data_IF_750874655979
#
_entry.id   IF_750874655979
#
_cell.length_a   1.000
_cell.length_b   1.000
_cell.length_c   1.000
_cell.angle_alpha   90.00
_cell.angle_beta   90.00
_cell.angle_gamma   90.00
#
_symmetry.space_group_name_H-M   'P 1'
#
loop_
_entity.id
_entity.type
_entity.pdbx_description
1 polymer ?
#
# COMPACT_ATOMS: atom_id res chain seq x y z
N UNK A 1 8.85 4.15 15.90
CA UNK A 1 9.00 4.39 14.44
C UNK A 1 9.12 5.57 13.74
N UNK A 2 10.40 5.47 12.82
CA UNK A 2 10.17 7.43 12.29
C UNK A 2 9.34 7.26 11.01
N UNK A 3 8.47 8.22 11.20
CA UNK A 3 7.74 8.59 10.30
C UNK A 3 8.22 8.48 8.72
N UNK A 4 7.66 8.37 7.96
CA UNK A 4 7.83 8.13 6.55
C UNK A 4 7.66 9.50 6.05
N UNK A 5 7.93 10.44 6.77
CA UNK A 5 8.20 11.67 6.03
C UNK A 5 9.31 12.21 6.11
N UNK A 6 9.96 12.03 5.36
CA UNK A 6 12.09 12.22 5.18
C UNK A 6 11.56 14.09 4.79
N UNK A 7 11.61 14.51 5.64
CA UNK A 7 12.02 16.14 5.53
C UNK A 7 13.60 15.87 5.22
N UNK A 8 14.14 16.67 4.19
CA UNK A 8 15.59 16.63 3.93
C UNK A 8 15.21 18.01 4.60
N UNK A 9 16.67 17.83 5.78
CA UNK A 9 17.65 18.33 6.17
C UNK A 9 18.52 19.13 5.40
N UNK A 10 18.80 20.44 4.76
CA UNK A 10 19.50 20.68 4.23
C UNK A 10 20.22 21.76 5.06
N UNK A 11 21.48 21.60 4.55
CA UNK A 11 22.59 22.38 4.81
C UNK A 11 23.13 23.91 3.83
N UNK A 12 22.31 24.47 3.39
CA UNK A 12 22.50 24.95 2.07
C UNK A 12 21.09 26.04 1.53
N UNK A 13 21.61 26.37 0.55
CA UNK A 13 20.46 27.59 -0.61
C UNK A 13 19.96 26.36 -0.98
N UNK A 14 18.69 27.00 -1.24
CA UNK A 14 17.52 25.42 -1.78
C UNK A 14 16.85 26.79 -3.09
N UNK A 15 17.22 26.09 -4.51
CA UNK A 15 16.54 26.28 -5.81
C UNK A 15 15.45 26.33 -5.55
N UNK A 16 14.44 27.19 -6.28
CA UNK A 16 13.02 26.65 -7.07
C UNK A 16 13.38 25.82 -8.42
N UNK A 17 12.85 25.12 -8.76
CA UNK A 17 13.04 24.54 -9.89
C UNK A 17 11.36 25.16 -11.02
N UNK A 18 12.20 25.77 -12.41
CA UNK A 18 11.87 26.37 -12.88
C UNK A 18 10.73 25.52 -14.09
N UNK A 19 11.26 23.82 -14.28
CA UNK A 19 10.51 23.36 -14.81
C UNK A 19 9.76 22.58 -14.31
N UNK A 20 9.07 21.54 -15.08
CA UNK A 20 8.29 20.36 -14.47
C UNK A 20 9.23 19.02 -14.41
N UNK A 21 9.33 18.75 -12.92
CA UNK A 21 9.96 17.41 -12.83
C UNK A 21 9.01 16.32 -12.79
N UNK A 22 9.45 15.22 -13.82
CA UNK A 22 8.34 14.17 -13.74
C UNK A 22 9.12 12.97 -13.05
N UNK A 23 8.39 13.14 -12.01
CA UNK A 23 8.52 12.28 -11.06
C UNK A 23 8.27 10.71 -11.39
N UNK A 24 8.89 9.83 -12.20
CA UNK A 24 8.80 8.65 -12.55
C UNK A 24 8.90 7.94 -10.92
N UNK A 25 7.96 7.85 -10.48
CA UNK A 25 8.28 6.90 -9.00
C UNK A 25 8.71 5.55 -9.45
N UNK A 26 8.34 5.02 -10.69
CA UNK A 26 9.01 3.48 -10.79
C UNK A 26 9.52 3.89 -12.30
N UNK A 27 10.90 2.80 -12.76
CA UNK A 27 11.56 2.85 -14.07
C UNK A 27 10.90 1.45 -14.40
N UNK A 28 10.91 0.54 -13.94
CA UNK A 28 10.86 -1.26 -14.04
C UNK A 28 9.64 -1.54 -13.16
N UNK A 29 9.12 -2.59 -13.65
CA UNK A 29 8.66 -3.74 -13.02
C UNK A 29 9.11 -4.14 -11.89
N UNK A 30 10.15 -4.49 -11.66
CA UNK A 30 10.65 -4.98 -10.76
C UNK A 30 10.85 -3.87 -9.35
N UNK A 31 11.12 -2.51 -9.96
CA UNK A 31 11.17 -1.39 -8.28
C UNK A 31 9.58 -1.50 -8.52
N UNK A 32 8.80 -1.47 -9.20
CA UNK A 32 7.54 -1.43 -8.69
C UNK A 32 7.22 -2.45 -7.54
N UNK A 33 7.36 -3.96 -8.22
CA UNK A 33 7.21 -5.10 -7.02
C UNK A 33 8.79 -5.15 -5.88
N UNK A 34 9.43 -4.51 -5.51
CA UNK A 34 10.34 -4.09 -4.45
C UNK A 34 9.50 -3.19 -3.60
N UNK A 35 9.06 -2.16 -4.13
CA UNK A 35 8.04 -1.46 -3.40
C UNK A 35 6.63 -1.73 -2.96
N UNK A 36 6.24 -2.08 -4.25
CA UNK A 36 5.06 -3.32 -3.57
C UNK A 36 5.30 -3.96 -2.33
N UNK A 37 6.28 -5.04 -2.50
CA UNK A 37 6.52 -5.74 -1.11
C UNK A 37 7.03 -5.02 -0.28
N UNK A 38 7.70 -3.43 0.14
CA UNK A 38 8.17 -3.36 0.95
C UNK A 38 7.11 -2.40 2.08
N UNK A 39 6.23 -1.87 0.96
CA UNK A 39 4.88 -0.77 1.38
C UNK A 39 3.47 -2.30 2.06
N UNK A 40 3.39 -3.33 1.46
CA UNK A 40 2.40 -4.06 1.82
C UNK A 40 2.66 -4.83 3.07
N UNK A 41 4.40 -5.02 3.56
CA UNK A 41 5.08 -5.36 4.96
C UNK A 41 4.72 -4.78 5.68
N UNK A 42 5.27 -3.07 5.62
CA UNK A 42 4.56 -2.12 6.27
C UNK A 42 3.68 -2.05 7.18
N UNK A 43 2.54 -1.66 6.32
CA UNK A 43 1.76 -2.02 6.00
C UNK A 43 1.16 -3.30 7.72
N UNK A 44 1.47 -4.56 7.21
CA UNK A 44 1.33 -5.71 7.47
C UNK A 44 1.40 -5.21 9.35
N UNK A 45 2.81 -4.79 9.40
CA UNK A 45 3.69 -4.53 10.71
C UNK A 45 2.54 -3.37 11.62
N UNK A 46 2.14 -2.15 10.76
CA UNK A 46 1.45 -1.29 11.63
C UNK A 46 0.01 -1.67 11.88
N UNK A 47 -0.62 -2.77 11.42
CA UNK A 47 -2.09 -4.01 11.55
C UNK A 47 -1.31 -4.58 12.81
N UNK A 48 -0.11 -5.32 12.61
CA UNK A 48 0.02 -5.47 14.19
C UNK A 48 0.62 -5.24 15.59
N UNK A 49 1.02 -3.60 15.25
CA UNK A 49 1.17 -2.78 16.24
C UNK A 49 -0.14 -2.55 16.58
N UNK A 50 -1.32 -2.11 15.73
CA UNK A 50 -2.42 -1.79 16.27
C UNK A 50 -3.30 -3.34 17.23
N UNK A 51 -2.51 -4.31 17.38
CA UNK A 51 -3.24 -5.04 17.88
C UNK A 51 -4.55 -5.89 17.04
N UNK A 52 -4.16 -5.93 15.88
CA UNK A 52 -5.39 -6.98 14.31
C UNK A 52 -4.34 -8.43 14.75
N UNK A 53 -4.93 -9.21 15.23
CA UNK A 53 -5.00 -10.74 15.04
C UNK A 53 -5.77 -11.34 14.13
N UNK A 54 -5.46 -12.56 14.00
CA UNK A 54 -6.30 -13.59 13.17
C UNK A 54 -7.82 -13.68 13.87
N UNK A 55 -8.64 -13.62 13.29
CA UNK A 55 -10.12 -13.69 13.88
C UNK A 55 -10.91 -13.93 12.76
N UNK A 56 -11.93 -14.85 12.64
CA UNK A 56 -12.55 -15.08 11.10
C UNK A 56 -13.17 -13.55 11.21
N UNK A 57 -13.80 -12.63 11.95
CA UNK A 57 -13.81 -11.48 12.24
C UNK A 57 -13.05 -10.11 11.16
N UNK A 58 -11.94 -10.49 11.25
CA UNK A 58 -10.90 -9.93 10.63
C UNK A 58 -10.44 -10.72 9.73
N UNK A 59 -10.28 -11.17 9.45
CA UNK A 59 -10.85 -12.38 7.53
C UNK A 59 -11.40 -11.40 6.58
N UNK A 60 -12.71 -11.42 6.87
CA UNK A 60 -14.00 -11.39 6.38
C UNK A 60 -13.52 -9.71 6.54
N UNK A 61 -13.42 -8.69 7.39
CA UNK A 61 -13.16 -7.71 7.25
C UNK A 61 -12.10 -6.75 6.35
N UNK A 62 -10.72 -7.82 6.84
CA UNK A 62 -9.68 -7.31 6.26
C UNK A 62 -8.82 -8.06 5.16
N UNK A 63 -9.34 -8.95 5.00
CA UNK A 63 -9.47 -9.97 3.39
C UNK A 63 -10.31 -10.02 2.68
N UNK A 64 -11.93 -9.67 2.87
CA UNK A 64 -13.15 -9.30 1.85
C UNK A 64 -12.99 -7.82 1.28
N UNK A 65 -13.37 -7.48 2.81
CA UNK A 65 -14.56 -6.28 2.69
C UNK A 65 -14.05 -5.21 2.48
N UNK A 66 -12.61 -4.71 3.16
CA UNK A 66 -11.53 -3.59 2.59
C UNK A 66 -10.63 -3.71 1.37
N UNK A 67 -10.23 -5.08 0.52
CA UNK A 67 -10.00 -5.04 -0.21
C UNK A 67 -11.06 -4.60 -1.50
N UNK A 68 -12.73 -5.72 -1.61
CA UNK A 68 -13.36 -4.93 -1.91
C UNK A 68 -13.95 -3.68 -2.37
N UNK A 69 -13.97 -3.09 -0.61
CA UNK A 69 -14.50 -1.91 -0.73
C UNK A 69 -13.62 -0.87 -1.57
N UNK A 70 -12.37 -0.91 -1.23
CA UNK A 70 -11.01 -0.19 -2.07
C UNK A 70 -11.18 -0.37 -3.14
N UNK A 71 -11.34 -1.39 -4.11
CA UNK A 71 -11.52 -1.67 -4.90
C UNK A 71 -12.99 -0.58 -5.63
N UNK A 72 -14.23 -0.92 -4.79
CA UNK A 72 -15.44 -0.73 -5.25
C UNK A 72 -15.52 1.11 -5.21
N UNK A 73 -14.58 1.38 -4.32
CA UNK A 73 -14.16 2.99 -3.77
C UNK A 73 -13.43 3.80 -4.97
N UNK A 74 -12.17 2.94 -5.80
CA UNK A 74 -11.47 3.94 -6.62
C UNK A 74 -12.35 3.51 -8.44
N UNK A 75 -12.82 2.25 -8.53
CA UNK A 75 -13.30 2.49 -9.81
C UNK A 75 -14.98 3.21 -9.87
N UNK A 76 -15.51 2.79 -9.36
CA UNK A 76 -16.90 3.41 -9.41
C UNK A 76 -17.07 4.62 -8.51
N UNK A 77 -16.75 5.32 -7.31
CA UNK A 77 -17.11 6.52 -6.86
C UNK A 77 -16.06 7.42 -6.92
N UNK A 78 -14.60 7.12 -7.37
CA UNK A 78 -14.03 7.97 -8.50
C UNK A 78 -13.81 7.90 -9.77
N UNK A 79 -14.82 7.27 -10.35
CA UNK A 79 -14.59 7.05 -11.71
C UNK A 79 -13.91 6.54 -12.17
N UNK A 80 -12.95 5.34 -11.05
CA UNK A 80 -11.89 4.98 -12.09
C UNK A 80 -12.17 4.14 -13.60
N UNK A 81 -13.32 3.83 -13.70
CA UNK A 81 -13.80 2.97 -15.31
C UNK A 81 -13.94 4.11 -15.97
N UNK A 82 -13.75 5.03 -15.88
CA UNK A 82 -13.94 6.58 -17.59
C UNK A 82 -12.41 6.23 -17.61
N UNK A 83 -11.23 5.69 -17.14
CA UNK A 83 -9.94 5.81 -17.85
C UNK A 83 -9.52 4.17 -18.20
N UNK A 84 -10.55 3.69 -18.63
CA UNK A 84 -10.94 2.52 -19.15
C UNK A 84 -10.13 1.20 -18.38
N UNK A 85 -9.23 0.55 -18.82
CA UNK A 85 -8.57 -0.52 -18.81
C UNK A 85 -7.01 0.05 -17.44
N UNK A 86 -6.81 1.30 -17.85
CA UNK A 86 -6.01 2.07 -16.77
C UNK A 86 -6.09 2.45 -14.98
N UNK A 87 -7.72 2.62 -15.02
CA UNK A 87 -8.09 2.69 -14.15
C UNK A 87 -8.81 1.27 -13.27
N UNK A 88 -9.31 0.55 -14.11
CA UNK A 88 -9.39 -1.14 -13.87
C UNK A 88 -8.58 -1.39 -13.08
N UNK A 89 -6.92 -1.14 -13.87
CA UNK A 89 -5.86 -1.93 -13.44
C UNK A 89 -5.34 -1.50 -12.18
N UNK A 90 -5.95 0.24 -11.66
CA UNK A 90 -5.23 0.91 -10.21
C UNK A 90 -6.54 0.34 -9.17
N UNK A 91 -7.37 0.41 -9.47
CA UNK A 91 -8.28 0.40 -8.70
C UNK A 91 -7.85 -1.86 -8.27
N UNK A 92 -7.72 -2.50 -9.24
CA UNK A 92 -7.26 -3.27 -9.21
C UNK A 92 -5.76 -3.80 -7.98
N UNK A 93 -5.01 -3.16 -8.59
CA UNK A 93 -3.81 -3.31 -7.77
C UNK A 93 -4.06 -2.64 -6.18
N UNK A 94 -4.70 -1.78 -6.13
CA UNK A 94 -5.14 -1.26 -4.93
C UNK A 94 -5.79 -2.04 -3.96
N UNK A 95 -6.71 -2.93 -4.42
CA UNK A 95 -7.39 -3.76 -3.47
C UNK A 95 -6.42 -4.99 -3.50
N UNK A 96 -5.52 -5.31 -4.58
CA UNK A 96 -4.05 -6.68 -4.56
C UNK A 96 -3.38 -6.12 -2.82
N UNK A 97 -3.38 -4.86 -2.64
CA UNK A 97 -2.04 -4.48 -2.02
C UNK A 97 -2.71 -4.87 -0.73
N UNK A 98 -3.99 -4.43 -0.46
CA UNK A 98 -4.56 -4.21 1.06
C UNK A 98 -4.95 -5.82 1.21
N UNK A 99 -5.14 -6.86 0.04
CA UNK A 99 -5.16 -8.09 0.50
C UNK A 99 -4.01 -8.68 0.93
N UNK A 100 -2.95 -8.46 0.01
CA UNK A 100 -1.43 -9.32 0.48
C UNK A 100 -0.60 -8.33 1.60
N UNK A 101 -1.00 -7.37 1.99
CA UNK A 101 -0.89 -6.99 3.54
C UNK A 101 -1.18 -7.51 4.50
N UNK A 102 -2.59 -7.85 4.40
CA UNK A 102 -3.42 -8.85 5.25
C UNK A 102 -2.74 -10.20 5.18
N UNK A 103 -2.44 -10.29 4.16
CA UNK A 103 -1.47 -11.97 3.73
C UNK A 103 -0.51 -11.85 5.03
N UNK A 104 0.40 -10.63 4.81
CA UNK A 104 1.50 -11.24 5.63
C UNK A 104 1.26 -10.58 7.09
N UNK A 105 0.57 -10.05 7.66
CA UNK A 105 -0.09 -10.04 8.67
C UNK A 105 -0.43 -11.81 9.18
N UNK A 106 -1.05 -12.54 8.67
CA UNK A 106 -0.94 -13.83 9.22
C UNK A 106 0.56 -14.41 9.20
N UNK A 107 1.38 -14.29 8.36
CA UNK A 107 2.78 -15.09 8.52
C UNK A 107 3.57 -13.97 9.31
N UNK A 108 3.46 -13.17 9.61
CA UNK A 108 4.20 -12.54 11.18
C UNK A 108 3.61 -13.14 12.36
N UNK A 109 2.55 -13.22 12.49
CA UNK A 109 1.59 -13.85 13.63
C UNK A 109 2.26 -15.29 13.84
N UNK A 110 2.28 -15.76 13.14
CA UNK A 110 2.52 -17.27 12.57
C UNK A 110 4.22 -17.41 13.19
N UNK A 111 4.97 -16.69 13.00
CA UNK A 111 6.63 -16.71 13.21
C UNK A 111 6.49 -16.23 14.79
N UNK A 112 5.74 -15.13 15.30
CA UNK A 112 5.23 -15.04 16.58
C UNK A 112 5.56 -16.43 17.63
N UNK A 113 4.62 -16.90 16.90
CA UNK A 113 3.65 -17.92 17.81
C UNK A 113 4.85 -19.23 17.47
N UNK A 114 5.81 -19.41 17.03
CA UNK A 114 6.93 -20.58 17.02
C UNK A 114 7.96 -20.11 17.66
N UNK A 115 8.18 -18.83 18.58
CA UNK A 115 9.49 -19.09 19.42
C UNK A 115 9.13 -19.01 20.19
#
# INVERSE_FOLDING_TARGET
MKHVHEFLEIDGNVGALREPFIHLSYQTVAQFMHKFQFYTTFQAEKWAEAGIRWSPRNHLKYGVVRPAGVFFRQYFLWQGFRNGFVGFFAAVMSAVYEFVAYAKLADTVESSRQG
#
